data_IF_358911769479
#
_entry.id   IF_358911769479
#
_cell.length_a   1.000
_cell.length_b   1.000
_cell.length_c   1.000
_cell.angle_alpha   90.00
_cell.angle_beta   90.00
_cell.angle_gamma   90.00
#
_symmetry.space_group_name_H-M   'P 1'
#
loop_
_entity.id
_entity.type
_entity.pdbx_description
1 polymer ?
#
# COMPACT_ATOMS: atom_id res chain seq x y z
N UNK A 1 -8.53 0.58 -10.35
CA UNK A 1 -7.24 0.85 -9.05
C UNK A 1 -6.52 1.70 -10.38
N UNK A 2 -6.01 2.94 -9.82
CA UNK A 2 -5.50 3.69 -10.94
C UNK A 2 -4.27 3.80 -9.71
N UNK A 3 -2.88 4.09 -10.41
CA UNK A 3 -1.70 4.62 -9.80
C UNK A 3 -1.97 5.88 -10.16
N UNK A 4 -2.30 6.61 -8.41
CA UNK A 4 -1.70 8.51 -8.43
C UNK A 4 -0.36 8.42 -8.57
N UNK A 5 0.33 9.94 -9.51
CA UNK A 5 1.05 10.15 -9.30
C UNK A 5 0.52 11.91 -8.84
N UNK A 6 0.80 11.96 -8.07
CA UNK A 6 0.28 13.37 -7.26
C UNK A 6 0.34 13.33 -5.57
N UNK A 7 1.02 13.89 -4.75
CA UNK A 7 1.38 13.93 -3.54
C UNK A 7 0.03 13.74 -2.35
N UNK A 8 0.50 12.44 -1.73
CA UNK A 8 -0.08 11.47 -0.98
C UNK A 8 -0.80 12.12 0.24
N UNK A 9 0.51 13.39 0.35
CA UNK A 9 0.20 14.35 1.90
C UNK A 9 -0.91 14.32 1.94
N UNK A 10 -1.51 15.11 1.22
CA UNK A 10 -2.89 15.77 1.33
C UNK A 10 -4.07 15.20 1.81
N UNK A 11 -4.13 13.61 1.24
CA UNK A 11 -5.04 12.81 1.09
C UNK A 11 -5.00 12.26 2.19
N UNK A 12 -3.45 11.97 2.94
CA UNK A 12 -3.64 11.34 4.44
C UNK A 12 -3.42 12.25 5.38
N UNK A 13 -3.55 13.70 5.17
CA UNK A 13 -3.95 14.26 6.87
C UNK A 13 -5.27 14.54 6.69
N UNK A 14 -6.22 14.19 5.48
CA UNK A 14 -7.52 13.88 5.63
C UNK A 14 -7.71 13.06 6.63
N UNK A 15 -7.29 11.91 6.44
CA UNK A 15 -7.24 10.23 7.65
C UNK A 15 -6.97 10.67 8.59
N UNK A 16 -5.98 11.43 9.16
CA UNK A 16 -5.39 11.20 10.52
C UNK A 16 -5.84 12.27 11.47
N UNK A 17 -7.09 13.17 11.01
CA UNK A 17 -7.20 14.14 11.72
C UNK A 17 -8.71 13.86 12.37
N UNK A 18 -9.66 13.00 11.68
CA UNK A 18 -11.04 12.51 12.03
C UNK A 18 -11.72 14.03 11.39
N UNK A 19 -11.54 15.13 10.61
CA UNK A 19 -11.75 16.30 10.17
C UNK A 19 -11.49 16.44 8.83
N UNK A 20 -12.60 16.48 8.04
CA UNK A 20 -12.19 16.63 6.86
C UNK A 20 -12.38 18.31 6.77
N UNK A 21 -11.40 18.77 6.87
CA UNK A 21 -11.20 20.44 6.68
C UNK A 21 -10.31 20.32 5.13
N UNK A 22 -11.08 21.44 4.03
CA UNK A 22 -9.96 21.21 2.76
C UNK A 22 -9.12 22.11 3.21
N UNK A 23 -7.86 20.62 2.13
CA UNK A 23 -7.19 21.83 2.01
C UNK A 23 -7.19 22.86 0.65
N UNK A 24 -6.87 24.30 1.48
CA UNK A 24 -7.54 25.44 0.70
C UNK A 24 -6.01 25.52 -0.58
N UNK A 25 -4.61 24.83 0.14
CA UNK A 25 -4.00 25.19 -1.03
C UNK A 25 -3.14 24.46 -2.19
N UNK A 26 -4.25 23.83 -2.69
CA UNK A 26 -3.68 23.27 -4.22
C UNK A 26 -4.53 23.80 -5.30
N UNK A 27 -4.37 24.70 -6.13
CA UNK A 27 -4.76 25.52 -7.11
C UNK A 27 -4.69 24.59 -8.52
N UNK A 28 -5.70 24.39 -9.26
CA UNK A 28 -5.98 23.68 -10.37
C UNK A 28 -4.72 23.84 -10.86
N UNK A 29 -4.18 22.44 -11.77
CA UNK A 29 -3.99 21.78 -12.62
C UNK A 29 -3.48 20.68 -12.88
N UNK A 30 -4.48 19.85 -13.64
CA UNK A 30 -4.44 18.57 -14.46
C UNK A 30 -3.46 18.37 -15.30
N UNK A 31 -2.17 17.88 -15.44
CA UNK A 31 -1.10 17.80 -16.20
C UNK A 31 -0.66 16.54 -15.79
N UNK A 32 -1.07 15.46 -16.96
CA UNK A 32 -0.43 14.02 -16.93
C UNK A 32 1.01 13.75 -17.85
N UNK A 33 1.88 13.63 -16.69
CA UNK A 33 3.25 13.80 -17.04
C UNK A 33 3.82 12.16 -17.42
N UNK A 34 3.60 11.91 -18.48
CA UNK A 34 4.23 10.74 -18.82
C UNK A 34 5.79 10.81 -18.85
N UNK A 35 6.34 10.47 -18.00
CA UNK A 35 7.88 10.54 -18.05
C UNK A 35 8.98 9.53 -18.18
N UNK A 36 9.81 9.44 -19.40
CA UNK A 36 10.47 8.60 -20.16
C UNK A 36 11.85 8.98 -19.65
N UNK A 37 12.63 7.86 -19.20
CA UNK A 37 14.15 8.19 -18.75
C UNK A 37 14.70 8.69 -19.51
N UNK A 38 15.99 9.31 -19.05
CA UNK A 38 17.41 9.65 -19.25
C UNK A 38 18.41 9.65 -17.90
N UNK A 39 19.56 9.17 -17.89
CA UNK A 39 20.46 9.39 -17.27
C UNK A 39 20.98 10.62 -16.21
N UNK A 40 22.03 9.34 -15.62
CA UNK A 40 22.76 10.26 -14.31
C UNK A 40 23.94 11.52 -14.46
N UNK A 41 24.37 11.98 -13.41
CA UNK A 41 25.35 12.86 -13.54
C UNK A 41 26.00 12.57 -11.89
N UNK A 42 27.31 12.22 -11.22
CA UNK A 42 28.02 11.68 -10.28
C UNK A 42 28.34 13.40 -9.50
N UNK A 43 28.68 13.16 -8.48
CA UNK A 43 29.43 13.65 -7.48
C UNK A 43 30.46 12.91 -6.39
N UNK A 44 31.15 12.95 -5.76
CA UNK A 44 32.16 12.32 -4.91
C UNK A 44 32.77 13.30 -4.13
N UNK A 45 32.51 13.49 -2.83
CA UNK A 45 33.42 14.39 -2.00
C UNK A 45 33.90 12.66 -1.06
N UNK A 46 35.36 12.77 -0.70
CA UNK A 46 36.76 11.82 -0.22
C UNK A 46 36.53 12.45 1.16
N UNK A 47 36.71 11.23 1.95
CA UNK A 47 37.34 11.68 3.34
C UNK A 47 38.90 10.87 3.57
N UNK A 48 40.24 10.99 3.45
CA UNK A 48 41.34 10.06 3.73
C UNK A 48 41.74 11.24 4.88
N UNK A 49 42.06 10.32 6.26
CA UNK A 49 43.04 10.81 7.40
C UNK A 49 42.96 10.04 8.42
N UNK A 50 43.91 9.32 8.44
CA UNK A 50 44.59 8.48 9.65
C UNK A 50 44.24 6.97 10.12
N UNK A 51 45.28 6.45 9.50
CA UNK A 51 46.41 5.77 10.17
C UNK A 51 47.09 4.97 9.38
N UNK A 52 48.27 5.32 9.81
CA UNK A 52 49.76 4.68 9.69
C UNK A 52 49.95 3.10 10.67
N UNK A 53 50.56 1.92 10.05
CA UNK A 53 51.02 1.38 10.32
C UNK A 53 50.62 -0.06 10.90
N UNK A 54 50.46 -1.34 10.32
CA UNK A 54 51.21 -2.21 10.82
C UNK A 54 50.60 -3.58 9.39
N UNK A 55 51.31 -3.66 8.64
CA UNK A 55 51.48 -4.83 7.62
C UNK A 55 51.40 -6.49 8.37
N UNK A 56 50.32 -7.35 8.59
CA UNK A 56 50.36 -8.45 8.29
C UNK A 56 49.02 -9.13 8.74
N UNK A 57 47.77 -8.58 7.89
CA UNK A 57 46.70 -9.38 7.91
C UNK A 57 45.77 -9.58 6.68
N UNK A 58 46.63 -8.88 5.68
CA UNK A 58 45.68 -7.29 4.59
C UNK A 58 44.64 -8.92 3.86
N UNK A 59 44.89 -10.13 3.27
CA UNK A 59 43.51 -10.96 2.94
C UNK A 59 41.96 -11.39 3.77
N UNK A 60 42.40 -11.37 5.19
CA UNK A 60 41.23 -11.62 5.80
C UNK A 60 40.53 -10.27 6.59
N UNK A 61 41.23 -8.91 6.54
CA UNK A 61 40.56 -7.91 6.84
C UNK A 61 39.98 -6.71 5.77
N UNK A 62 40.59 -7.21 4.62
CA UNK A 62 39.84 -7.05 2.74
C UNK A 62 38.53 -7.76 2.89
N UNK A 63 38.42 -9.01 3.32
CA UNK A 63 37.09 -9.60 3.33
C UNK A 63 36.40 -9.86 4.19
N UNK A 64 36.64 -9.01 5.53
CA UNK A 64 35.44 -9.07 6.65
C UNK A 64 35.11 -7.39 6.55
N UNK A 65 36.11 -6.43 5.95
CA UNK A 65 35.55 -5.18 5.37
C UNK A 65 34.89 -4.94 4.34
N UNK A 66 34.91 -6.29 3.49
CA UNK A 66 34.00 -6.01 2.18
C UNK A 66 32.71 -6.91 2.43
N UNK A 67 32.54 -8.02 3.61
CA UNK A 67 31.23 -8.09 4.38
C UNK A 67 30.78 -6.85 5.16
N UNK A 68 31.73 -5.98 5.42
CA UNK A 68 31.28 -4.81 6.23
C UNK A 68 30.95 -3.97 5.82
N UNK A 69 31.28 -3.69 4.34
CA UNK A 69 30.69 -2.79 3.58
C UNK A 69 29.75 -3.48 2.61
N UNK A 70 28.82 -4.27 2.19
CA UNK A 70 28.20 -4.89 1.61
C UNK A 70 26.71 -4.09 2.48
N UNK A 71 26.06 -3.64 1.65
CA UNK A 71 24.64 -3.23 2.28
C UNK A 71 23.99 -4.29 2.47
N UNK A 72 23.37 -4.36 3.69
CA UNK A 72 22.58 -5.29 3.79
C UNK A 72 21.33 -5.65 2.50
N UNK A 73 21.48 -7.22 2.61
CA UNK A 73 19.94 -7.91 1.00
C UNK A 73 19.24 -6.98 1.09
N UNK A 74 18.18 -6.74 2.54
CA UNK A 74 17.17 -5.68 2.79
C UNK A 74 17.14 -4.13 1.95
N UNK A 75 18.45 -3.71 2.44
CA UNK A 75 18.70 -2.28 1.60
C UNK A 75 18.47 -2.33 0.00
N UNK A 76 18.72 -3.45 -0.49
CA UNK A 76 18.22 -3.99 -2.30
C UNK A 76 17.32 -4.67 -2.58
N UNK A 77 16.03 -5.00 -1.29
CA UNK A 77 15.18 -5.86 -1.63
C UNK A 77 13.68 -4.51 -1.42
N UNK A 78 13.02 -5.17 -2.35
CA UNK A 78 11.68 -4.04 -2.41
C UNK A 78 10.47 -4.92 -2.74
N UNK A 79 9.45 -4.82 -1.62
CA UNK A 79 8.31 -5.26 -1.31
C UNK A 79 6.74 -5.19 -2.71
N UNK A 80 6.60 -6.30 -3.18
CA UNK A 80 5.62 -6.39 -4.00
C UNK A 80 3.98 -6.53 -3.82
N UNK A 81 3.27 -5.88 -3.71
CA UNK A 81 1.97 -6.27 -3.66
C UNK A 81 1.74 -7.60 -4.47
N UNK A 82 1.14 -8.10 -4.02
CA UNK A 82 0.69 -9.74 -5.14
C UNK A 82 0.00 -9.73 -5.62
N UNK A 83 -1.05 -8.43 -6.26
CA UNK A 83 -1.98 -7.85 -7.27
C UNK A 83 -1.40 -7.69 -8.65
N UNK A 84 -2.53 -8.05 -9.93
CA UNK A 84 -2.06 -7.53 -10.96
C UNK A 84 -1.69 -6.01 -11.67
N UNK A 85 -2.60 -5.69 -10.65
CA UNK A 85 -2.66 -4.12 -10.67
C UNK A 85 -1.18 -3.63 -10.31
N UNK A 86 -0.03 -4.08 -9.19
CA UNK A 86 0.94 -3.82 -9.26
C UNK A 86 1.83 -4.26 -10.13
N UNK A 87 1.63 -5.09 -10.71
CA UNK A 87 2.65 -5.26 -11.75
C UNK A 87 3.68 -4.47 -12.85
N UNK A 88 2.80 -3.66 -13.26
CA UNK A 88 3.68 -2.65 -14.13
C UNK A 88 4.57 -2.01 -13.66
N UNK A 89 4.44 -1.74 -11.86
CA UNK A 89 5.74 -0.64 -11.04
C UNK A 89 6.81 -1.36 -11.26
N UNK A 90 6.73 -2.33 -11.17
CA UNK A 90 8.23 -3.22 -11.14
C UNK A 90 8.90 -3.97 -12.41
N UNK A 91 8.43 -3.65 -13.58
CA UNK A 91 9.02 -3.65 -15.29
C UNK A 91 10.22 -2.58 -15.19
N UNK A 92 10.95 -3.14 -15.61
CA UNK A 92 12.74 -2.73 -15.82
C UNK A 92 13.03 -2.59 -14.54
N UNK A 93 12.90 -2.92 -13.34
CA UNK A 93 13.57 -2.39 -12.31
C UNK A 93 14.80 -3.29 -12.23
N UNK A 94 16.03 -2.44 -12.25
CA UNK A 94 17.33 -3.15 -11.93
C UNK A 94 17.53 -4.58 -11.80
N UNK A 95 17.96 -5.60 -12.09
CA UNK A 95 18.01 -6.96 -11.41
C UNK A 95 19.01 -7.13 -10.09
N UNK A 96 19.83 -5.84 -10.00
CA UNK A 96 20.23 -5.72 -8.51
C UNK A 96 19.47 -5.80 -7.36
N UNK A 97 18.56 -5.44 -7.55
CA UNK A 97 17.11 -5.14 -7.05
C UNK A 97 16.78 -6.77 -6.31
N UNK A 98 16.54 -7.23 -5.34
CA UNK A 98 15.90 -8.26 -4.92
C UNK A 98 13.67 -7.87 -4.68
N UNK A 99 13.08 -8.52 -5.55
CA UNK A 99 11.27 -8.45 -5.17
C UNK A 99 10.83 -9.62 -4.23
N UNK A 100 10.32 -9.00 -2.96
CA UNK A 100 9.64 -9.70 -1.92
C UNK A 100 8.31 -9.59 -1.95
N UNK A 101 7.45 -10.57 -2.70
CA UNK A 101 5.86 -10.65 -3.00
C UNK A 101 4.89 -11.21 -1.30
N UNK A 102 4.39 -10.04 -1.23
CA UNK A 102 3.85 -10.37 -0.47
C UNK A 102 2.25 -9.77 -0.30
N UNK A 103 0.98 -10.32 0.67
CA UNK A 103 -0.06 -9.38 0.58
C UNK A 103 -0.17 -7.99 1.46
N UNK A 104 -0.54 -6.97 0.85
CA UNK A 104 -0.30 -5.51 1.59
C UNK A 104 0.00 -5.21 3.03
N UNK A 105 -1.10 -5.88 4.18
CA UNK A 105 -0.55 -5.85 4.95
C UNK A 105 0.67 -6.20 5.58
N UNK A 106 1.51 -7.58 4.84
CA UNK A 106 2.02 -8.17 5.64
C UNK A 106 3.44 -7.28 5.20
N UNK A 107 3.00 -6.50 3.99
CA UNK A 107 4.76 -5.75 3.48
C UNK A 107 4.78 -4.76 4.93
N UNK A 108 3.68 -4.25 5.68
CA UNK A 108 4.26 -3.38 7.02
C UNK A 108 4.88 -3.67 7.64
N UNK A 109 4.37 -4.99 8.25
CA UNK A 109 5.71 -5.90 8.69
C UNK A 109 7.08 -5.98 8.62
N UNK A 110 6.96 -6.34 7.26
CA UNK A 110 8.53 -6.43 6.52
C UNK A 110 9.67 -5.13 6.57
N UNK A 111 8.52 -4.17 6.06
CA UNK A 111 9.11 -2.63 5.65
C UNK A 111 9.55 -2.66 7.54
N UNK A 112 8.62 -2.63 8.22
CA UNK A 112 9.17 -2.55 9.94
C UNK A 112 10.53 -3.41 10.43
N UNK A 113 10.31 -4.42 10.20
CA UNK A 113 11.28 -5.29 10.46
C UNK A 113 12.65 -5.48 9.70
N UNK A 114 12.57 -4.54 8.73
CA UNK A 114 14.02 -4.15 7.64
C UNK A 114 13.86 -5.47 7.31
N UNK A 115 12.93 -6.01 6.13
CA UNK A 115 12.81 -7.48 5.44
C UNK A 115 13.06 -6.65 3.97
N UNK A 116 12.57 -5.09 3.63
CA UNK A 116 13.29 -4.60 2.23
C UNK A 116 13.27 -3.19 3.15
N UNK A 117 13.58 -2.45 1.48
CA UNK A 117 13.89 -1.03 1.52
C UNK A 117 12.68 -0.38 1.38
N UNK A 118 11.56 -0.69 0.25
CA UNK A 118 10.75 -0.13 -0.03
C UNK A 118 9.59 -0.89 -0.24
N UNK A 119 8.44 -0.64 -0.01
CA UNK A 119 7.15 -1.48 -0.32
C UNK A 119 6.11 -0.17 -0.17
N UNK A 120 4.84 -0.75 -1.23
CA UNK A 120 3.71 -0.83 -1.41
C UNK A 120 2.99 -1.12 0.06
N UNK A 121 2.60 -0.46 1.23
CA UNK A 121 1.56 -0.71 2.22
C UNK A 121 0.12 0.15 2.27
N UNK A 122 -0.87 -0.76 3.02
CA UNK A 122 -1.84 0.02 2.67
C UNK A 122 -2.14 1.55 3.46
N UNK A 123 -2.79 2.46 3.60
CA UNK A 123 -2.74 4.01 3.76
C UNK A 123 -3.02 4.45 5.34
N UNK A 124 -3.86 2.47 5.66
CA UNK A 124 -4.47 2.88 7.08
C UNK A 124 -3.12 1.99 7.92
N UNK A 125 -2.24 1.42 7.20
CA UNK A 125 -0.81 0.87 8.45
C UNK A 125 -0.05 2.18 7.95
N UNK A 126 0.26 2.62 7.25
CA UNK A 126 1.38 4.02 6.98
C UNK A 126 0.72 5.06 8.33
N UNK A 127 -0.53 5.23 8.12
CA UNK A 127 -1.11 6.15 9.14
C UNK A 127 -1.26 5.77 10.70
N UNK A 128 -0.86 4.62 10.58
CA UNK A 128 -0.45 3.72 12.45
C UNK A 128 0.88 4.00 12.58
N UNK A 129 1.84 4.05 11.63
CA UNK A 129 3.12 3.91 11.77
C UNK A 129 4.00 5.44 11.15
N UNK A 130 3.11 6.30 11.03
CA UNK A 130 3.46 7.32 10.05
C UNK A 130 4.84 8.25 11.02
N UNK A 131 5.12 8.00 12.45
CA UNK A 131 6.45 8.42 13.19
C UNK A 131 7.87 7.15 13.13
N UNK A 132 7.39 5.95 12.42
CA UNK A 132 8.62 5.47 11.95
C UNK A 132 8.82 5.46 10.28
N UNK A 133 7.45 5.40 9.28
CA UNK A 133 7.75 5.54 8.65
C UNK A 133 7.52 6.78 7.56
N UNK A 134 8.30 6.54 6.31
CA UNK A 134 8.29 8.14 5.51
C UNK A 134 7.74 8.00 4.12
N UNK A 135 6.52 8.77 3.38
CA UNK A 135 5.84 8.10 2.20
C UNK A 135 6.79 8.24 1.27
N UNK A 136 7.14 7.74 0.29
CA UNK A 136 7.85 7.99 -1.38
C UNK A 136 6.81 8.79 -1.81
N UNK A 137 7.33 10.13 -2.26
CA UNK A 137 5.97 11.23 -2.96
C UNK A 137 5.71 10.30 -3.79
N UNK A 138 4.95 11.30 -4.52
CA UNK A 138 4.19 10.67 -6.33
C UNK A 138 3.88 9.12 -6.71
N UNK A 139 3.75 8.32 -5.05
CA UNK A 139 3.07 7.11 -5.82
C UNK A 139 2.05 6.92 -5.00
N UNK A 140 1.06 6.09 -5.15
CA UNK A 140 0.10 5.82 -4.73
C UNK A 140 -1.12 5.21 -5.22
N UNK A 141 -1.81 3.80 -4.51
CA UNK A 141 -2.62 3.21 -5.50
C UNK A 141 -4.25 3.99 -4.75
N UNK A 142 -4.73 4.26 -5.70
CA UNK A 142 -6.03 4.55 -5.42
C UNK A 142 -7.14 4.38 -6.21
N UNK A 143 -8.33 5.54 -6.31
CA UNK A 143 -9.64 5.46 -7.64
C UNK A 143 -9.98 6.82 -7.08
N UNK A 144 -11.00 7.48 -8.32
CA UNK A 144 -11.62 7.91 -8.06
C UNK A 144 -12.80 7.64 -8.15
N UNK A 145 -13.77 7.38 -7.78
CA UNK A 145 -15.00 6.62 -7.97
C UNK A 145 -14.97 4.98 -8.45
N UNK A 146 -15.64 4.26 -8.66
CA UNK A 146 -15.42 3.07 -8.51
C UNK A 146 -14.03 2.49 -8.83
N UNK A 147 -13.81 1.64 -8.34
CA UNK A 147 -12.53 0.65 -7.79
C UNK A 147 -12.52 -0.88 -9.08
N UNK A 148 -13.67 -1.17 -8.69
CA UNK A 148 -14.03 -2.35 -8.91
C UNK A 148 -13.48 -3.91 -8.73
N UNK A 149 -12.20 -3.38 -7.79
CA UNK A 149 -11.60 -4.39 -6.94
C UNK A 149 -11.08 -4.15 -5.48
N UNK A 150 -12.28 -3.95 -5.04
CA UNK A 150 -12.60 -3.62 -3.29
C UNK A 150 -13.96 -3.30 -3.30
N UNK A 151 -15.11 -4.04 -2.65
CA UNK A 151 -16.16 -4.98 -3.29
C UNK A 151 -16.40 -5.74 -1.79
N UNK A 152 -17.95 -4.90 -1.42
CA UNK A 152 -18.93 -5.70 0.02
C UNK A 152 -19.38 -6.58 -1.52
N UNK A 153 -20.03 -8.18 -1.02
CA UNK A 153 -20.40 -8.76 -1.75
C UNK A 153 -21.85 -9.82 -0.61
N UNK A 154 -22.71 -9.88 -1.16
CA UNK A 154 -23.44 -10.37 -0.21
C UNK A 154 -25.00 -10.63 -0.78
N UNK A 155 -25.92 -11.64 -0.49
CA UNK A 155 -27.03 -12.01 -1.27
C UNK A 155 -28.35 -10.86 -0.63
N UNK A 156 -27.91 -9.84 0.50
CA UNK A 156 -29.08 -9.28 0.96
C UNK A 156 -28.66 -7.71 0.75
N UNK A 157 -29.42 -7.02 1.07
CA UNK A 157 -28.83 -5.75 1.53
C UNK A 157 -27.82 -4.94 2.19
N UNK A 158 -26.93 -4.00 2.51
CA UNK A 158 -26.29 -4.01 3.59
C UNK A 158 -26.83 -3.22 4.83
N UNK A 159 -28.01 -3.09 4.57
CA UNK A 159 -28.61 -2.55 6.15
C UNK A 159 -29.57 -3.39 6.44
N UNK A 160 -29.42 -5.27 5.98
CA UNK A 160 -29.89 -6.39 6.63
C UNK A 160 -29.15 -7.55 6.78
N UNK A 161 -27.49 -6.59 6.61
CA UNK A 161 -26.44 -7.72 7.01
C UNK A 161 -26.25 -8.25 8.54
N UNK A 162 -26.42 -8.77 9.26
CA UNK A 162 -25.86 -9.45 10.40
C UNK A 162 -24.31 -8.62 10.79
N UNK A 163 -23.51 -9.88 9.79
CA UNK A 163 -22.34 -9.72 9.44
C UNK A 163 -21.71 -9.56 8.37
N UNK A 164 -20.51 -9.10 8.94
CA UNK A 164 -19.72 -8.73 7.16
C UNK A 164 -18.22 -10.13 7.76
N UNK A 165 -18.09 -11.06 6.83
CA UNK A 165 -16.68 -11.43 6.67
C UNK A 165 -15.35 -10.38 6.13
N UNK A 166 -14.36 -10.26 7.12
CA UNK A 166 -13.45 -9.05 6.81
C UNK A 166 -12.01 -9.96 6.08
N UNK A 167 -11.19 -9.42 5.07
CA UNK A 167 -10.38 -10.46 4.77
C UNK A 167 -8.90 -10.01 5.73
N UNK A 168 -8.00 -10.77 6.16
CA UNK A 168 -6.42 -10.42 6.63
C UNK A 168 -6.19 -9.61 5.80
N UNK A 169 -5.48 -9.34 4.57
CA UNK A 169 -4.99 -8.86 3.57
C UNK A 169 -5.02 -7.44 3.13
N UNK A 170 -5.98 -6.92 4.03
CA UNK A 170 -6.25 -5.13 3.48
C UNK A 170 -6.71 -4.37 4.73
N UNK A 171 -5.62 -3.74 5.39
CA UNK A 171 -6.14 -3.09 6.24
C UNK A 171 -7.20 -1.61 6.27
N UNK A 172 -6.66 -1.24 5.05
CA UNK A 172 -7.20 0.16 4.53
C UNK A 172 -8.44 -0.26 3.86
N UNK A 173 -8.79 -1.51 3.33
CA UNK A 173 -10.06 -1.55 3.07
C UNK A 173 -11.09 -2.26 4.00
N UNK A 174 -10.57 -2.70 5.62
CA UNK A 174 -11.84 -2.75 6.14
C UNK A 174 -11.62 -1.49 6.79
N UNK A 175 -10.51 -0.68 6.93
CA UNK A 175 -10.98 0.80 7.99
C UNK A 175 -11.63 1.16 6.99
N UNK A 176 -12.03 1.58 5.68
CA UNK A 176 -12.54 2.40 4.88
C UNK A 176 -13.97 1.88 4.85
N UNK A 177 -14.67 0.35 4.90
CA UNK A 177 -15.74 -0.08 5.32
C UNK A 177 -16.65 0.05 6.41
N UNK A 178 -15.56 0.07 7.59
CA UNK A 178 -16.24 0.23 8.82
C UNK A 178 -16.62 2.03 8.96
N UNK A 179 -15.89 2.40 8.46
CA UNK A 179 -16.32 3.99 8.41
C UNK A 179 -17.35 4.38 7.80
N UNK A 180 -17.48 3.67 6.42
CA UNK A 180 -18.87 3.77 5.46
C UNK A 180 -19.89 3.15 6.30
N UNK A 181 -20.02 2.26 6.85
CA UNK A 181 -21.10 1.42 7.16
C UNK A 181 -21.67 2.25 8.61
N UNK A 182 -20.85 2.67 9.33
CA UNK A 182 -21.05 3.57 10.78
C UNK A 182 -21.78 4.97 9.95
N UNK A 183 -21.31 5.82 8.84
CA UNK A 183 -21.48 6.76 8.25
C UNK A 183 -22.96 6.56 8.22
N UNK A 184 -23.45 5.39 7.35
CA UNK A 184 -24.95 4.69 7.07
C UNK A 184 -25.97 4.54 8.46
N UNK A 185 -25.19 4.24 9.77
CA UNK A 185 -26.31 3.88 10.67
C UNK A 185 -25.85 2.77 11.10
N UNK A 186 -25.06 1.95 10.42
CA UNK A 186 -25.03 0.47 10.23
C UNK A 186 -23.98 0.00 10.58
N UNK A 187 -24.15 -1.30 11.54
CA UNK A 187 -22.96 -2.13 11.92
C UNK A 187 -22.75 -3.16 12.04
N UNK A 188 -22.98 -4.09 11.56
CA UNK A 188 -22.98 -5.36 11.40
C UNK A 188 -21.59 -6.14 12.01
N UNK A 189 -21.74 -6.76 12.33
CA UNK A 189 -20.71 -7.76 13.60
C UNK A 189 -19.28 -8.15 12.58
N UNK A 190 -18.25 -7.72 12.87
CA UNK A 190 -17.07 -8.02 11.74
C UNK A 190 -16.56 -9.55 12.04
N UNK A 191 -15.97 -10.53 11.18
CA UNK A 191 -15.91 -11.72 10.98
C UNK A 191 -14.83 -11.53 10.46
N UNK A 192 -13.59 -11.77 11.24
CA UNK A 192 -11.87 -12.34 10.15
C UNK A 192 -12.23 -13.57 9.63
N UNK A 193 -11.67 -13.78 8.39
CA UNK A 193 -11.70 -14.58 7.65
C UNK A 193 -11.05 -14.66 6.91
N UNK A 194 -10.30 -16.25 5.94
CA UNK A 194 -9.55 -16.19 4.70
C UNK A 194 -10.33 -15.59 3.40
N UNK A 195 -9.65 -15.03 2.79
CA UNK A 195 -9.83 -14.13 1.59
C UNK A 195 -10.42 -15.39 0.25
N UNK A 196 -11.78 -15.79 0.38
CA UNK A 196 -12.35 -16.67 -0.23
C UNK A 196 -13.85 -16.53 -0.31
N UNK A 197 -14.61 -16.13 -1.72
CA UNK A 197 -16.10 -15.67 -1.04
C UNK A 197 -16.77 -16.40 -0.73
N UNK A 198 -16.54 -17.42 -1.52
CA UNK A 198 -17.99 -19.35 -0.89
C UNK A 198 -17.90 -19.31 0.63
N UNK A 199 -16.60 -19.35 1.10
CA UNK A 199 -16.50 -19.74 2.60
C UNK A 199 -16.64 -18.60 3.49
N UNK A 200 -17.02 -17.33 3.10
CA UNK A 200 -16.86 -16.47 3.60
C UNK A 200 -18.76 -16.09 3.23
N UNK A 201 -19.27 -16.45 2.58
CA UNK A 201 -20.42 -16.64 2.28
C UNK A 201 -21.54 -17.25 2.78
N UNK A 202 -20.85 -18.62 3.41
CA UNK A 202 -21.42 -19.80 3.99
C UNK A 202 -21.52 -19.38 5.39
N UNK A 203 -20.52 -17.93 5.79
CA UNK A 203 -20.75 -18.26 7.06
C UNK A 203 -21.04 -16.50 7.96
N UNK A 204 -21.31 -15.67 6.98
CA UNK A 204 -21.61 -14.07 7.02
C UNK A 204 -22.35 -14.18 6.34
N UNK A 205 -23.34 -12.74 6.21
CA UNK A 205 -24.06 -12.06 5.15
C UNK A 205 -23.52 -11.42 4.04
N UNK A 206 -22.19 -11.06 4.38
CA UNK A 206 -21.88 -10.09 3.30
C UNK A 206 -20.15 -10.50 3.49
N UNK A 207 -19.70 -10.39 2.78
CA UNK A 207 -17.82 -10.58 2.56
C UNK A 207 -17.15 -9.10 1.68
N UNK A 208 -16.43 -8.54 2.52
CA UNK A 208 -15.26 -7.91 2.06
C UNK A 208 -14.25 -9.09 1.04
N UNK A 209 -13.76 -8.75 -0.40
CA UNK A 209 -12.91 -9.12 -0.71
C UNK A 209 -12.47 -7.84 -1.48
N UNK A 210 -10.94 -8.20 -1.74
CA UNK A 210 -10.17 -7.15 -2.62
C UNK A 210 -9.30 -7.42 -3.61
N UNK A 211 -8.39 -6.91 -4.11
CA UNK A 211 -7.94 -7.53 -5.95
C UNK A 211 -8.50 -7.99 -6.86
N UNK A 212 -7.55 -8.57 -7.41
CA UNK A 212 -7.89 -9.89 -8.26
C UNK A 212 -9.09 -10.61 -7.97
N UNK A 213 -9.25 -11.25 -6.42
CA UNK A 213 -10.24 -11.85 -6.18
C UNK A 213 -11.33 -11.19 -6.10
N UNK A 214 -11.49 -10.08 -6.09
CA UNK A 214 -12.75 -9.23 -6.29
C UNK A 214 -13.18 -9.20 -7.51
N UNK A 215 -11.98 -8.43 -8.06
CA UNK A 215 -12.43 -8.34 -9.78
C UNK A 215 -12.70 -9.59 -10.48
N UNK A 216 -12.92 -10.82 -9.96
CA UNK A 216 -13.04 -11.99 -10.70
C UNK A 216 -14.80 -12.94 -10.41
N UNK A 217 -14.69 -12.41 -8.77
CA UNK A 217 -15.89 -12.66 -8.50
C UNK A 217 -17.11 -11.82 -9.13
N UNK A 218 -16.83 -10.85 -8.73
CA UNK A 218 -17.70 -9.52 -9.96
C UNK A 218 -18.34 -9.27 -11.33
N UNK A 219 -16.90 -10.21 -11.66
CA UNK A 219 -17.23 -11.14 -13.20
C UNK A 219 -18.35 -11.92 -12.72
N UNK A 220 -18.15 -12.98 -12.38
CA UNK A 220 -18.69 -14.16 -12.14
C UNK A 220 -19.94 -14.17 -11.25
N UNK A 221 -20.17 -12.82 -10.40
CA UNK A 221 -21.32 -13.24 -9.93
C UNK A 221 -21.70 -11.71 -9.04
N UNK A 222 -21.73 -11.12 -10.38
CA UNK A 222 -22.00 -9.44 -10.29
C UNK A 222 -23.50 -8.78 -9.29
N UNK A 223 -24.63 -9.79 -9.83
CA UNK A 223 -25.53 -9.84 -8.71
C UNK A 223 -25.65 -9.60 -7.23
N UNK A 224 -24.17 -10.47 -6.59
CA UNK A 224 -24.04 -10.61 -5.27
C UNK A 224 -23.03 -9.59 -4.97
N UNK A 225 -22.47 -8.16 -5.84
CA UNK A 225 -22.11 -6.91 -5.35
C UNK A 225 -23.21 -6.22 -5.16
N UNK A 226 -22.76 -5.72 -3.47
CA UNK A 226 -23.24 -4.89 -2.92
C UNK A 226 -22.95 -3.64 -2.66
N UNK A 227 -21.79 -3.28 -2.76
CA UNK A 227 -21.06 -1.97 -2.09
C UNK A 227 -19.81 -1.78 -3.67
N UNK A 228 -19.17 -0.90 -4.07
CA UNK A 228 -17.66 -0.84 -4.19
C UNK A 228 -17.30 0.52 -3.28
N UNK A 229 -16.16 0.37 -2.77
CA UNK A 229 -16.03 1.31 -1.48
C UNK A 229 -15.30 2.62 -2.17
N UNK A 230 -14.70 2.32 -3.35
CA UNK A 230 -14.21 3.73 -3.93
C UNK A 230 -15.01 4.43 -4.37
N UNK A 231 -16.39 3.83 -5.08
CA UNK A 231 -17.40 4.71 -5.52
C UNK A 231 -18.26 5.17 -4.36
N UNK A 232 -18.30 4.28 -2.91
CA UNK A 232 -19.03 5.24 -1.91
C UNK A 232 -18.50 6.50 -1.17
N UNK A 233 -16.73 6.03 -1.28
CA UNK A 233 -15.98 6.93 -0.68
C UNK A 233 -16.40 8.29 -1.71
N UNK A 234 -16.50 8.50 -2.72
CA UNK A 234 -16.51 9.21 -3.46
C UNK A 234 -17.61 9.84 -3.50
N UNK A 235 -18.62 9.25 -3.15
CA UNK A 235 -19.85 10.06 -3.48
C UNK A 235 -20.34 10.45 -1.73
N UNK A 236 -19.53 10.00 -0.88
CA UNK A 236 -19.61 10.18 0.94
C UNK A 236 -18.92 11.72 0.78
N UNK A 237 -17.55 12.32 0.24
CA UNK A 237 -16.78 12.88 0.15
C UNK A 237 -16.22 13.67 -0.56
N UNK A 238 -16.54 13.64 -2.27
CA UNK A 238 -16.16 14.06 -3.62
C UNK A 238 -14.73 13.63 -3.87
N UNK A 239 -13.99 13.37 -3.29
CA UNK A 239 -12.88 13.09 -3.07
C UNK A 239 -12.32 12.03 -3.84
N UNK A 240 -11.38 11.56 -4.28
CA UNK A 240 -10.45 10.57 -4.46
C UNK A 240 -9.87 9.43 -3.20
N UNK A 241 -10.14 7.83 -3.16
CA UNK A 241 -9.57 7.39 -2.02
C UNK A 241 -8.16 6.32 -2.19
N UNK A 242 -7.57 6.71 -1.37
CA UNK A 242 -6.12 6.19 -1.89
C UNK A 242 -6.23 4.84 -0.56
N UNK A 243 -5.85 3.38 -1.14
CA UNK A 243 -6.23 2.72 -0.43
C UNK A 243 -4.21 1.73 -0.14
N UNK A 244 -3.88 2.46 -1.05
CA UNK A 244 -2.10 2.01 -0.72
C UNK A 244 -1.01 3.55 -0.99
N UNK A 245 0.02 3.22 -0.18
CA UNK A 245 0.84 4.05 -0.34
C UNK A 245 2.12 3.35 -0.73
N UNK A 246 3.33 4.23 -1.29
CA UNK A 246 4.82 3.10 -0.77
C UNK A 246 5.06 3.83 0.36
N UNK A 247 6.09 3.35 0.64
CA UNK A 247 6.74 3.81 1.74
C UNK A 247 8.21 2.94 2.20
N UNK A 248 8.77 3.30 3.26
CA UNK A 248 9.99 3.32 3.09
C UNK A 248 10.03 3.81 5.10
N UNK A 249 11.33 3.04 5.69
CA UNK A 249 11.66 3.56 7.08
C UNK A 249 12.14 5.13 7.21
N UNK A 250 12.11 6.21 7.58
CA UNK A 250 12.82 6.99 8.13
C UNK A 250 13.86 7.05 8.60
N UNK A 251 14.63 5.86 9.18
CA UNK A 251 16.07 5.63 9.04
C UNK A 251 16.79 4.60 8.23
N UNK A 252 16.26 5.15 7.07
CA UNK A 252 16.99 4.10 5.64
C UNK A 252 18.03 5.23 5.14
#
# INVERSE_FOLDING_TARGET
MVLYNKNPSCILQALLHHSITTCNNCPNSFEMLVVSLSNETQHTLSLRSMLHQNQSNDCQWLEVERMIKQKPRWMKTIGRVAFMNCDPLFVGLDDSYHVLPAPPSWLTGHLLRKDCVLAPIPAADFAKHHDELALVPEIGICSKGEVGSVLVFGSRPLEEMRDIALPTDSSSSVALLKYLLKRRGIDPRPVEMGPDLDTMLERCDGALLIGDRALDRAKTNPDLVRLDLGQAWLELTGQPMVFGVFAARKDT
#
